data_IF_351545686696
#
_entry.id   IF_351545686696
#
_cell.length_a   1.000
_cell.length_b   1.000
_cell.length_c   1.000
_cell.angle_alpha   90.00
_cell.angle_beta   90.00
_cell.angle_gamma   90.00
#
_symmetry.space_group_name_H-M   'P 1'
#
loop_
_entity.id
_entity.type
_entity.pdbx_description
1 polymer ?
#
# COMPACT_ATOMS: atom_id res chain seq x y z
N UNK A 1 2.70 36.30 -1.17
CA UNK A 1 3.14 35.54 -1.89
C UNK A 1 3.20 33.99 -0.75
N UNK A 2 2.57 33.03 -0.67
CA UNK A 2 2.48 31.94 0.11
C UNK A 2 3.73 31.20 -0.39
N UNK A 3 4.67 31.24 0.39
CA UNK A 3 5.71 30.33 0.34
C UNK A 3 5.08 28.65 0.08
N UNK A 4 5.15 28.30 -0.60
CA UNK A 4 4.92 26.83 -0.98
C UNK A 4 5.88 26.19 0.15
N UNK A 5 5.42 25.69 1.51
CA UNK A 5 6.50 25.04 2.27
C UNK A 5 6.29 23.62 1.04
N UNK A 6 7.81 23.46 0.44
CA UNK A 6 8.09 22.28 0.08
C UNK A 6 7.79 21.32 1.20
N UNK A 7 7.09 20.34 0.48
CA UNK A 7 6.93 19.49 1.78
C UNK A 7 8.86 18.59 2.01
N UNK A 8 8.84 18.69 3.01
CA UNK A 8 10.09 17.86 3.07
C UNK A 8 10.48 17.31 2.18
N UNK A 9 12.14 17.13 1.67
CA UNK A 9 12.70 16.40 0.51
C UNK A 9 12.77 14.99 1.26
N UNK A 10 11.92 14.13 1.40
CA UNK A 10 12.02 13.02 1.41
C UNK A 10 11.98 12.59 -0.37
N UNK A 11 13.39 12.29 -0.43
CA UNK A 11 14.15 11.80 -2.23
C UNK A 11 12.49 11.05 -2.71
N UNK A 12 12.02 10.45 -2.34
CA UNK A 12 10.92 9.27 -2.81
C UNK A 12 9.61 9.86 -2.14
N UNK A 13 8.53 9.76 -2.53
CA UNK A 13 7.87 9.93 -2.06
C UNK A 13 6.57 8.69 -2.01
N UNK A 14 7.09 7.66 -3.06
CA UNK A 14 6.68 6.26 -3.14
C UNK A 14 7.72 5.38 -4.05
N UNK A 15 7.55 3.61 -3.40
CA UNK A 15 7.87 3.23 -4.14
C UNK A 15 7.11 1.88 -4.23
N UNK A 16 6.42 1.56 -5.73
CA UNK A 16 5.29 0.91 -5.79
C UNK A 16 5.37 0.25 -7.26
N UNK A 17 4.63 -0.87 -7.63
CA UNK A 17 4.63 -1.46 -8.49
C UNK A 17 2.72 -1.96 -9.23
N UNK A 18 2.54 -0.89 -9.61
CA UNK A 18 0.77 -1.42 -9.59
C UNK A 18 0.41 -1.60 -10.86
N UNK A 19 1.29 -1.70 -11.85
CA UNK A 19 0.95 -1.65 -13.32
C UNK A 19 0.86 -0.92 -14.10
N UNK A 20 0.30 0.29 -13.83
CA UNK A 20 -0.59 1.45 -14.47
C UNK A 20 0.11 2.97 -14.22
N UNK A 21 0.73 2.40 -12.82
CA UNK A 21 2.49 3.03 -12.21
C UNK A 21 3.20 2.86 -11.26
N UNK A 22 4.16 2.68 -11.92
CA UNK A 22 5.94 1.79 -11.29
C UNK A 22 6.43 2.94 -10.94
N UNK A 23 6.98 2.80 -9.97
CA UNK A 23 8.44 3.73 -9.61
C UNK A 23 9.70 3.38 -10.14
N UNK A 24 10.51 4.68 -10.86
CA UNK A 24 11.41 4.34 -11.79
C UNK A 24 12.33 4.25 -10.51
N UNK A 25 14.15 3.47 -11.10
CA UNK A 25 15.21 4.22 -10.45
C UNK A 25 15.26 5.27 -10.49
N UNK A 26 16.05 5.92 -9.54
CA UNK A 26 16.81 7.34 -9.82
C UNK A 26 18.07 7.58 -10.52
N UNK A 27 18.80 5.99 -10.06
CA UNK A 27 20.73 6.18 -9.77
C UNK A 27 21.07 5.17 -10.44
N UNK A 28 22.49 5.34 -10.23
CA UNK A 28 23.16 3.86 -11.01
C UNK A 28 22.64 3.12 -12.12
N UNK A 29 23.59 2.20 -12.61
CA UNK A 29 23.72 1.44 -14.15
C UNK A 29 21.56 1.44 -14.33
N UNK A 30 21.18 1.23 -13.31
CA UNK A 30 19.59 0.45 -13.81
C UNK A 30 18.50 2.41 -13.84
N UNK A 31 19.32 3.49 -13.48
CA UNK A 31 18.32 4.31 -13.86
C UNK A 31 17.49 4.50 -15.01
N UNK A 32 16.41 5.18 -14.60
CA UNK A 32 15.19 4.90 -16.18
C UNK A 32 14.73 3.63 -16.24
N UNK A 33 15.05 2.31 -15.34
CA UNK A 33 13.86 1.43 -15.68
C UNK A 33 13.30 1.34 -14.10
N UNK A 34 11.84 1.02 -14.49
CA UNK A 34 11.01 1.12 -13.23
C UNK A 34 11.21 -0.82 -12.76
N UNK A 35 10.76 -0.49 -11.11
CA UNK A 35 11.14 -1.57 -10.24
C UNK A 35 10.33 -2.76 -11.07
N UNK A 36 9.16 -2.79 -11.87
CA UNK A 36 8.77 -4.08 -12.69
C UNK A 36 10.03 -4.49 -13.71
N UNK A 37 10.46 -3.80 -14.20
CA UNK A 37 11.01 -4.18 -14.84
C UNK A 37 12.43 -4.76 -14.78
N UNK A 38 12.73 -4.29 -13.16
CA UNK A 38 14.10 -4.80 -12.78
C UNK A 38 13.48 -5.95 -11.92
N UNK A 39 12.34 -6.17 -11.53
CA UNK A 39 11.77 -7.58 -10.89
C UNK A 39 11.58 -8.37 -12.12
N UNK A 40 10.95 -8.64 -12.96
CA UNK A 40 11.28 -9.19 -14.40
C UNK A 40 13.00 -9.97 -14.89
N UNK A 41 13.52 -8.67 -14.93
CA UNK A 41 14.82 -8.92 -15.42
C UNK A 41 15.94 -9.59 -14.14
N UNK A 42 15.47 -9.23 -12.88
CA UNK A 42 16.87 -10.29 -11.82
C UNK A 42 15.89 -10.94 -10.51
N UNK A 43 14.08 -11.01 -10.93
CA UNK A 43 13.88 -12.14 -9.90
C UNK A 43 14.10 -12.13 -8.64
N UNK A 44 14.57 -13.16 -8.19
CA UNK A 44 14.63 -14.15 -6.95
C UNK A 44 16.15 -12.97 -6.43
N UNK A 45 17.15 -12.51 -7.67
CA UNK A 45 18.28 -11.69 -6.72
C UNK A 45 17.97 -10.55 -6.25
N UNK A 46 16.23 -9.52 -6.29
CA UNK A 46 16.28 -8.58 -5.90
C UNK A 46 15.60 -8.94 -4.51
N UNK A 47 14.82 -9.47 -4.26
CA UNK A 47 13.80 -9.96 -3.60
C UNK A 47 14.13 -10.89 -2.85
N UNK A 48 14.95 -12.16 -2.94
CA UNK A 48 14.92 -13.52 -2.60
C UNK A 48 14.29 -14.29 -2.74
N UNK A 49 15.11 -15.59 -2.80
CA UNK A 49 14.22 -17.11 -3.42
C UNK A 49 12.95 -16.98 -3.34
N UNK A 50 12.49 -16.96 -1.85
CA UNK A 50 11.44 -17.01 -0.87
C UNK A 50 10.35 -16.02 -1.05
N UNK A 51 10.84 -14.84 -1.41
CA UNK A 51 9.54 -13.65 -1.65
C UNK A 51 9.58 -13.93 -2.99
N UNK A 52 10.72 -14.43 -4.03
CA UNK A 52 9.96 -14.33 -5.35
C UNK A 52 8.89 -15.26 -5.75
N UNK A 53 9.17 -17.06 -4.63
CA UNK A 53 8.36 -17.97 -5.28
C UNK A 53 6.89 -17.91 -5.03
N UNK A 54 7.08 -16.71 -3.56
CA UNK A 54 5.51 -16.44 -3.49
C UNK A 54 4.37 -15.30 -4.10
N UNK A 55 5.43 -14.06 -4.47
CA UNK A 55 4.87 -12.85 -4.73
C UNK A 55 5.16 -13.38 -6.86
N UNK A 56 6.15 -13.87 -7.16
CA UNK A 56 6.30 -13.63 -8.38
C UNK A 56 7.20 -12.64 -8.82
N UNK A 57 6.30 -11.73 -10.11
CA UNK A 57 7.19 -11.18 -10.86
C UNK A 57 6.14 -9.59 -9.95
N UNK A 58 5.84 -9.74 -8.79
CA UNK A 58 4.98 -8.82 -8.62
C UNK A 58 5.90 -7.99 -7.36
N UNK A 59 6.30 -6.67 -6.93
CA UNK A 59 7.05 -6.62 -6.01
C UNK A 59 6.42 -6.22 -4.75
N UNK A 60 6.92 -7.20 -3.90
CA UNK A 60 6.05 -7.26 -2.35
C UNK A 60 5.33 -6.10 -1.27
N UNK A 61 6.07 -5.01 -1.79
CA UNK A 61 5.67 -3.85 -0.79
C UNK A 61 5.57 -2.81 -1.70
N UNK A 62 4.29 -2.03 -0.88
CA UNK A 62 3.93 -0.49 -1.29
C UNK A 62 4.86 0.12 -0.20
N UNK A 63 5.51 1.39 -0.60
CA UNK A 63 6.35 2.11 0.06
C UNK A 63 5.62 3.52 -0.14
N UNK A 64 4.72 4.32 0.84
CA UNK A 64 4.47 5.77 0.35
C UNK A 64 4.58 6.86 2.03
N UNK A 65 5.14 7.90 1.78
CA UNK A 65 5.52 8.80 2.24
C UNK A 65 4.07 9.47 2.72
N UNK A 66 3.26 9.46 3.85
CA UNK A 66 2.11 10.49 4.12
C UNK A 66 1.98 11.31 4.78
N UNK A 67 0.97 12.49 4.35
CA UNK A 67 0.74 13.69 5.25
C UNK A 67 -0.29 13.61 5.91
N UNK A 68 -0.50 13.69 6.96
CA UNK A 68 -1.78 13.39 7.44
C UNK A 68 -2.02 15.01 8.20
N UNK A 69 -1.97 15.82 7.04
CA UNK A 69 -2.58 17.04 7.20
C UNK A 69 -4.49 16.69 7.38
N UNK A 70 -4.87 15.79 6.49
CA UNK A 70 -6.48 16.26 6.01
C UNK A 70 -6.72 14.50 6.78
N UNK A 71 -7.99 14.93 6.97
CA UNK A 71 -8.59 12.83 7.50
C UNK A 71 -9.08 12.43 6.58
N UNK A 72 -7.84 11.08 6.54
CA UNK A 72 -8.26 9.80 5.82
C UNK A 72 -9.76 9.30 6.35
N UNK A 73 -10.72 9.17 5.15
CA UNK A 73 -11.48 8.17 5.22
C UNK A 73 -11.16 6.75 5.96
N UNK A 74 -12.23 6.17 6.62
CA UNK A 74 -12.16 4.72 7.25
C UNK A 74 -11.61 3.64 6.08
N UNK A 75 -10.61 2.90 6.32
CA UNK A 75 -10.25 1.82 5.34
C UNK A 75 -10.20 0.73 6.25
N UNK A 76 -10.57 -0.65 5.47
CA UNK A 76 -10.96 -1.62 6.43
C UNK A 76 -9.85 -2.43 4.52
N UNK A 77 -8.83 -3.51 4.85
CA UNK A 77 -7.60 -3.95 4.20
C UNK A 77 -8.23 -5.38 4.01
N UNK A 78 -8.33 -6.20 3.14
CA UNK A 78 -8.82 -7.73 3.42
C UNK A 78 -7.49 -8.15 3.81
N UNK A 79 -7.62 -9.73 4.24
CA UNK A 79 -6.33 -10.57 4.05
C UNK A 79 -6.26 -10.98 2.94
N UNK A 80 -5.55 -12.01 2.72
CA UNK A 80 -4.75 -12.44 1.44
C UNK A 80 -6.32 -13.14 1.39
N UNK A 81 -6.95 -14.16 2.37
CA UNK A 81 -8.28 -15.36 1.68
C UNK A 81 -9.41 -13.82 1.23
N UNK A 82 -9.97 -13.22 1.69
CA UNK A 82 -10.96 -12.31 1.54
C UNK A 82 -10.40 -11.76 -0.12
N UNK A 83 -9.52 -11.70 -0.26
CA UNK A 83 -8.64 -10.47 -1.53
C UNK A 83 -9.11 -11.31 -2.50
N UNK A 84 -8.48 -12.86 -2.35
CA UNK A 84 -8.36 -14.00 -3.35
C UNK A 84 -9.48 -13.97 -3.71
N UNK A 85 -10.66 -14.34 -2.86
CA UNK A 85 -12.04 -14.79 -3.06
C UNK A 85 -13.14 -13.51 -3.62
N UNK A 86 -12.67 -12.66 -3.29
CA UNK A 86 -13.25 -11.01 -4.29
C UNK A 86 -12.67 -10.63 -4.99
N UNK A 87 -11.36 -10.27 -5.46
CA UNK A 87 -10.80 -9.01 -5.85
C UNK A 87 -9.98 -9.50 -6.65
N UNK A 88 -9.28 -11.39 -6.79
CA UNK A 88 -8.37 -11.69 -7.59
C UNK A 88 -6.91 -10.72 -7.02
N UNK A 89 -6.87 -10.59 -6.25
CA UNK A 89 -5.40 -10.01 -5.37
C UNK A 89 -5.09 -10.24 -4.18
N UNK A 90 -3.90 -10.07 -3.98
CA UNK A 90 -3.47 -10.19 -2.32
C UNK A 90 -4.04 -9.44 -1.63
N UNK A 91 -3.96 -9.83 -0.11
CA UNK A 91 -4.61 -9.20 0.61
C UNK A 91 -3.70 -8.09 1.49
N UNK A 92 -4.00 -6.98 1.84
CA UNK A 92 -3.32 -5.55 2.25
C UNK A 92 -2.99 -5.27 3.48
N UNK A 93 -2.17 -6.01 4.03
CA UNK A 93 -1.42 -5.59 5.90
C UNK A 93 -1.01 -4.26 5.38
N UNK A 94 -0.72 -3.21 6.46
CA UNK A 94 -0.09 -2.39 6.59
C UNK A 94 0.13 -2.28 7.97
N UNK A 95 1.75 -1.30 7.34
CA UNK A 95 2.66 -0.93 8.76
C UNK A 95 2.59 0.65 8.65
N UNK A 96 2.25 1.12 9.83
CA UNK A 96 2.13 2.85 10.04
C UNK A 96 4.19 3.13 10.61
N UNK A 97 4.89 3.88 9.91
CA UNK A 97 6.28 4.34 10.48
C UNK A 97 5.48 6.12 10.77
N UNK A 98 5.63 6.01 11.70
CA UNK A 98 5.07 7.72 12.68
C UNK A 98 6.46 8.28 12.93
N UNK A 99 7.33 9.32 11.64
CA UNK A 99 7.74 10.22 11.65
C UNK A 99 7.48 11.79 12.31
N UNK A 100 6.82 12.24 12.38
CA UNK A 100 6.42 13.20 13.04
C UNK A 100 5.05 13.48 13.31
N UNK A 101 4.48 14.17 14.75
CA UNK A 101 3.37 13.85 14.74
C UNK A 101 3.24 15.59 15.73
N UNK A 102 2.46 15.83 14.98
CA UNK A 102 1.84 17.81 15.88
C UNK A 102 0.98 17.31 17.44
N UNK A 103 1.13 18.43 17.94
CA UNK A 103 0.58 18.48 19.52
C UNK A 103 -1.26 17.96 19.04
N UNK A 104 -1.74 17.20 19.49
CA UNK A 104 -3.20 16.65 19.23
C UNK A 104 -3.45 15.95 18.11
N UNK A 105 -2.43 15.64 17.10
CA UNK A 105 -2.21 14.58 16.43
C UNK A 105 -2.93 13.47 16.61
N UNK A 106 -3.63 12.23 15.94
CA UNK A 106 -4.32 11.30 16.27
C UNK A 106 -4.31 10.03 15.06
N UNK A 107 -3.89 9.12 15.64
CA UNK A 107 -4.00 7.86 14.65
C UNK A 107 -5.07 6.65 14.96
N UNK A 108 -5.97 6.01 14.20
CA UNK A 108 -7.53 5.40 14.53
C UNK A 108 -6.98 4.09 14.10
N UNK A 109 -6.73 3.25 14.99
CA UNK A 109 -6.67 1.75 14.83
C UNK A 109 -7.64 1.06 15.54
N UNK A 110 -8.51 -0.23 14.72
CA UNK A 110 -9.26 -0.85 15.41
C UNK A 110 -10.34 -0.08 16.07
N UNK A 111 -11.40 -0.95 16.84
CA UNK A 111 -12.60 -0.71 17.68
C UNK A 111 -11.85 -0.39 19.08
N UNK A 112 -12.87 0.94 19.44
CA UNK A 112 -12.81 1.09 20.93
C UNK A 112 -12.96 -0.11 22.12
N UNK A 113 -13.74 -0.43 21.58
CA UNK A 113 -15.10 -1.44 22.06
C UNK A 113 -15.69 -2.58 21.68
N UNK A 114 -15.76 -3.59 22.24
CA UNK A 114 -16.23 -4.79 20.89
C UNK A 114 -17.68 -4.33 20.18
N UNK A 115 -17.58 -4.73 18.86
CA UNK A 115 -18.89 -4.60 17.85
C UNK A 115 -19.68 -5.35 17.68
N UNK A 116 -20.58 -5.63 17.71
CA UNK A 116 -20.90 -6.67 16.73
C UNK A 116 -21.06 -6.42 15.38
N UNK A 117 -21.11 -7.81 14.61
CA UNK A 117 -21.45 -7.01 13.39
C UNK A 117 -23.02 -6.86 13.26
N UNK A 118 -23.76 -5.81 12.47
CA UNK A 118 -25.09 -5.90 12.15
C UNK A 118 -25.30 -7.10 11.43
N UNK A 119 -26.02 -8.07 12.05
CA UNK A 119 -27.14 -9.12 11.24
C UNK A 119 -27.66 -8.42 10.54
N UNK A 120 -27.35 -8.42 9.21
CA UNK A 120 -28.19 -7.86 8.01
C UNK A 120 -27.55 -7.52 6.71
N UNK A 121 -25.92 -7.08 6.31
CA UNK A 121 -25.80 -7.35 5.20
C UNK A 121 -24.62 -8.32 4.78
N UNK A 122 -25.06 -9.56 5.31
CA UNK A 122 -24.84 -11.14 5.02
C UNK A 122 -26.03 -11.64 3.98
N UNK A 123 -25.50 -11.49 2.23
CA UNK A 123 -26.73 -12.65 1.37
C UNK A 123 -27.96 -11.64 0.70
N UNK A 124 -27.79 -10.11 0.76
CA UNK A 124 -29.08 -10.15 -0.07
C UNK A 124 -28.97 -9.14 -1.09
N UNK A 125 -27.64 -8.88 -1.70
CA UNK A 125 -27.62 -7.69 -2.69
C UNK A 125 -26.97 -8.02 -4.38
N UNK A 126 -27.06 -9.27 -4.21
CA UNK A 126 -26.17 -10.51 -5.53
C UNK A 126 -27.57 -10.98 -6.02
N UNK A 127 -28.98 -10.48 -6.00
CA UNK A 127 -29.89 -11.28 -6.71
C UNK A 127 -30.60 -9.62 -7.25
N UNK A 128 -30.97 -9.26 -8.32
CA UNK A 128 -31.56 -8.74 -8.98
C UNK A 128 -31.12 -8.24 -10.20
N UNK A 129 -31.46 -8.84 -11.70
CA UNK A 129 -31.34 -8.40 -13.11
C UNK A 129 -30.44 -8.58 -13.29
#
# INVERSE_FOLDING_TARGET
MQEEKKLYPLPFSEIQDLGYIDSPVEGGWLAGNTISEIMEMYMDRIVGEHVFAYYGRQFPVLVRALDGAERTPLLVCPDDETAEQRFDFLGKAKLWYVRDAKPGAKLYLGFKRDSSTALGMTEGALGMT
#
